data_IF_977435095852
#
_entry.id   IF_977435095852
#
_cell.length_a   1.000
_cell.length_b   1.000
_cell.length_c   1.000
_cell.angle_alpha   90.00
_cell.angle_beta   90.00
_cell.angle_gamma   90.00
#
_symmetry.space_group_name_H-M   'P 1'
#
loop_
_entity.id
_entity.type
_entity.pdbx_description
1 polymer ?
#
# COMPACT_ATOMS: atom_id res chain seq x y z
N UNK A 1 -31.06 10.82 7.91
CA UNK A 1 -30.27 9.61 8.71
C UNK A 1 -29.17 9.10 7.72
N UNK A 2 -27.75 9.54 8.66
CA UNK A 2 -26.64 9.58 7.77
C UNK A 2 -26.33 8.04 8.69
N UNK A 3 -27.07 6.68 8.64
CA UNK A 3 -26.46 5.48 9.17
C UNK A 3 -25.95 4.82 8.02
N UNK A 4 -26.57 4.91 6.28
CA UNK A 4 -26.38 4.03 5.53
C UNK A 4 -24.83 4.47 4.46
N UNK A 5 -24.15 5.05 4.81
CA UNK A 5 -22.86 5.47 4.25
C UNK A 5 -21.67 4.77 5.81
N UNK A 6 -21.96 5.05 6.95
CA UNK A 6 -21.14 4.79 7.33
C UNK A 6 -20.85 2.77 7.75
N UNK A 7 -22.31 2.63 7.27
CA UNK A 7 -21.69 0.71 7.20
C UNK A 7 -21.19 0.64 6.03
N UNK A 8 -20.97 1.11 5.23
CA UNK A 8 -20.23 0.69 3.64
C UNK A 8 -18.56 0.67 3.53
N UNK A 9 -18.19 2.39 4.49
CA UNK A 9 -17.23 2.45 5.14
C UNK A 9 -16.66 1.03 6.07
N UNK A 10 -17.11 0.86 6.67
CA UNK A 10 -16.84 0.28 8.04
C UNK A 10 -16.92 -1.25 7.27
N UNK A 11 -17.93 -1.77 6.61
CA UNK A 11 -17.73 -3.15 5.56
C UNK A 11 -16.38 -3.21 4.90
N UNK A 12 -16.12 -1.99 4.03
CA UNK A 12 -14.79 -2.08 3.45
C UNK A 12 -13.22 -2.53 4.57
N UNK A 13 -13.34 -1.51 5.67
CA UNK A 13 -12.48 -1.34 6.61
C UNK A 13 -11.81 -3.53 6.87
N UNK A 14 -13.74 -3.47 7.50
CA UNK A 14 -13.30 -5.06 8.07
C UNK A 14 -13.06 -6.05 6.34
N UNK A 15 -12.94 -5.52 5.57
CA UNK A 15 -12.56 -6.65 4.52
C UNK A 15 -10.87 -6.34 4.28
N UNK A 16 -10.51 -5.27 5.30
CA UNK A 16 -8.67 -5.44 5.59
C UNK A 16 -8.25 -6.56 6.24
N UNK A 17 -7.89 -7.80 6.21
CA UNK A 17 -7.38 -8.49 7.15
C UNK A 17 -5.98 -8.72 7.27
N UNK A 18 -5.59 -9.04 8.82
CA UNK A 18 -4.21 -9.60 8.27
C UNK A 18 -3.02 -10.00 7.72
N UNK A 19 -3.94 -10.24 6.68
CA UNK A 19 -2.77 -10.56 5.02
C UNK A 19 -2.77 -9.36 4.27
N UNK A 20 -3.33 -8.24 4.85
CA UNK A 20 -3.16 -7.46 3.48
C UNK A 20 -1.84 -6.57 3.94
N UNK A 21 -0.94 -6.49 3.03
CA UNK A 21 0.03 -4.87 2.54
C UNK A 21 -0.56 -3.88 1.91
N UNK A 22 -0.20 -2.85 3.07
CA UNK A 22 -0.80 -1.29 2.53
C UNK A 22 0.23 -0.52 2.38
N UNK A 23 -0.03 0.00 1.10
CA UNK A 23 1.42 0.84 0.45
C UNK A 23 0.64 1.95 -0.09
N UNK A 24 1.37 3.24 0.64
CA UNK A 24 1.20 4.81 0.69
C UNK A 24 2.06 5.10 -0.46
N UNK A 25 2.03 6.05 -1.37
CA UNK A 25 3.21 6.25 -2.14
C UNK A 25 2.48 7.99 -2.69
N UNK A 26 3.20 8.73 -1.93
CA UNK A 26 4.06 10.28 -2.05
C UNK A 26 4.56 10.66 -3.67
N UNK A 27 3.85 11.14 -4.28
CA UNK A 27 3.81 11.34 -5.86
C UNK A 27 4.61 12.50 -5.37
N UNK A 28 5.80 12.90 -6.55
CA UNK A 28 7.13 13.65 -6.95
C UNK A 28 7.36 13.78 -8.31
N UNK A 29 7.46 14.73 -8.70
CA UNK A 29 7.55 14.88 -10.01
C UNK A 29 9.21 13.86 -10.56
N UNK A 30 10.18 13.69 -10.01
CA UNK A 30 11.07 13.00 -10.39
C UNK A 30 11.22 11.87 -9.51
N UNK A 31 10.98 11.52 -8.73
CA UNK A 31 11.55 10.57 -7.62
C UNK A 31 9.70 10.14 -6.42
N UNK A 32 9.30 8.69 -6.75
CA UNK A 32 7.75 9.02 -5.71
C UNK A 32 8.57 7.48 -4.26
N UNK A 33 8.26 7.92 -3.35
CA UNK A 33 8.52 7.29 -2.03
C UNK A 33 7.25 6.74 -1.65
N UNK A 34 7.34 5.20 -1.72
CA UNK A 34 6.68 4.15 -1.45
C UNK A 34 6.80 3.66 0.32
N UNK A 35 5.97 3.55 1.14
CA UNK A 35 6.05 3.37 2.46
C UNK A 35 5.47 1.92 2.45
N UNK A 36 5.49 1.23 3.35
CA UNK A 36 4.68 0.02 2.80
C UNK A 36 4.26 0.12 5.07
N UNK A 37 3.00 -0.19 5.22
CA UNK A 37 2.21 -1.00 6.44
C UNK A 37 1.50 -2.11 6.44
N UNK A 38 1.47 -2.75 7.53
CA UNK A 38 0.09 -3.67 7.61
C UNK A 38 -1.08 -3.21 8.08
N UNK A 39 -1.73 -3.88 8.04
CA UNK A 39 -3.46 -3.37 8.40
C UNK A 39 -3.67 -2.27 9.55
N UNK A 40 -2.84 -2.83 10.68
CA UNK A 40 -2.75 -1.81 11.79
C UNK A 40 -2.13 -0.71 11.45
N UNK A 41 -1.46 -0.66 10.74
CA UNK A 41 -0.71 0.63 10.50
C UNK A 41 1.07 0.79 10.90
N UNK A 42 1.81 -0.44 10.98
CA UNK A 42 2.69 -0.80 11.64
C UNK A 42 3.67 -0.84 10.54
N UNK A 43 5.14 -0.26 10.14
CA UNK A 43 6.08 -0.16 9.24
C UNK A 43 6.02 -1.85 9.06
N UNK A 44 6.47 -2.10 7.24
CA UNK A 44 6.46 -3.39 6.93
C UNK A 44 7.43 -3.16 6.35
N UNK A 45 8.73 -3.12 6.76
CA UNK A 45 10.24 -3.00 5.53
C UNK A 45 10.63 -1.51 5.44
N UNK A 46 11.79 -1.35 4.79
CA UNK A 46 12.13 -0.17 4.65
C UNK A 46 11.51 0.66 3.54
N UNK A 47 11.44 2.05 3.35
CA UNK A 47 10.59 2.53 2.09
C UNK A 47 11.67 2.93 1.00
N UNK A 48 10.67 2.51 -0.28
CA UNK A 48 11.64 2.67 -1.24
C UNK A 48 11.37 3.96 -1.79
N UNK A 49 12.66 4.62 -2.46
CA UNK A 49 12.48 5.50 -3.43
C UNK A 49 12.50 4.75 -4.65
N UNK A 50 11.72 5.32 -5.49
CA UNK A 50 11.96 5.37 -6.95
C UNK A 50 11.72 6.15 -8.22
N UNK A 51 12.15 6.27 -9.48
CA UNK A 51 11.82 7.63 -10.54
C UNK A 51 10.58 7.42 -11.17
N UNK A 52 10.15 8.26 -11.43
CA UNK A 52 9.01 8.40 -11.91
C UNK A 52 8.96 7.77 -13.76
N UNK A 53 9.30 6.52 -13.84
CA UNK A 53 9.94 5.79 -15.31
C UNK A 53 9.51 4.60 -15.17
N UNK A 54 9.06 3.38 -16.58
CA UNK A 54 9.13 2.29 -16.35
C UNK A 54 9.89 1.50 -15.23
N UNK A 55 11.44 1.75 -15.66
CA UNK A 55 12.49 1.03 -14.05
C UNK A 55 11.89 1.15 -13.25
N UNK A 56 11.84 2.37 -12.73
CA UNK A 56 11.28 2.54 -11.15
C UNK A 56 9.66 1.45 -10.74
N UNK A 57 8.76 2.17 -11.50
CA UNK A 57 7.59 1.33 -11.42
C UNK A 57 8.13 -0.19 -11.68
N UNK A 58 8.76 -0.70 -12.35
CA UNK A 58 9.11 -2.21 -12.10
C UNK A 58 9.65 -2.34 -10.62
N UNK A 59 10.75 -1.15 -10.39
CA UNK A 59 11.56 -1.77 -9.12
C UNK A 59 10.19 -1.38 -7.78
N UNK A 60 9.24 -0.80 -7.87
CA UNK A 60 8.26 -0.67 -7.26
C UNK A 60 7.40 -2.04 -6.84
N UNK A 61 7.01 -2.75 -8.15
CA UNK A 61 6.74 -4.14 -7.96
C UNK A 61 7.36 -5.12 -7.34
N UNK A 62 8.50 -5.22 -7.93
CA UNK A 62 9.29 -5.93 -7.09
C UNK A 62 9.27 -5.62 -5.85
N UNK A 63 9.68 -4.55 -5.60
CA UNK A 63 9.60 -4.26 -3.68
C UNK A 63 8.09 -4.61 -3.40
N UNK A 64 6.89 -4.64 -3.23
CA UNK A 64 5.75 -4.78 -3.32
C UNK A 64 5.69 -6.52 -3.46
N UNK A 65 6.32 -7.30 -3.90
CA UNK A 65 6.40 -8.65 -4.30
C UNK A 65 7.06 -9.19 -3.02
N UNK A 66 8.37 -8.62 -2.73
CA UNK A 66 9.31 -9.10 -1.77
C UNK A 66 8.67 -8.70 -0.66
N UNK A 67 8.13 -7.62 -0.31
CA UNK A 67 7.48 -7.31 1.27
C UNK A 67 6.40 -8.44 1.20
N UNK A 68 5.79 -8.80 0.16
CA UNK A 68 4.43 -9.53 0.60
C UNK A 68 5.33 -11.33 0.87
N UNK A 69 5.79 -11.49 -0.33
CA UNK A 69 6.82 -13.14 0.16
C UNK A 69 7.19 -12.80 1.59
N UNK A 70 7.79 -11.99 2.12
CA UNK A 70 8.56 -11.89 3.53
C UNK A 70 7.38 -11.90 4.58
N UNK A 71 6.39 -11.61 4.72
CA UNK A 71 4.59 -11.42 5.48
C UNK A 71 3.78 -12.18 4.88
N UNK A 72 4.32 -13.51 4.13
CA UNK A 72 3.33 -14.06 3.90
C UNK A 72 1.89 -13.21 3.58
N UNK A 73 1.90 -12.32 2.88
CA UNK A 73 0.67 -11.34 2.92
C UNK A 73 0.48 -11.84 1.09
N UNK A 74 -0.46 -12.07 0.38
CA UNK A 74 -1.24 -12.13 -0.46
C UNK A 74 -2.34 -11.24 -1.19
N UNK A 75 -2.40 -10.00 -0.46
CA UNK A 75 -2.85 -8.88 -1.19
C UNK A 75 -2.45 -7.42 -0.70
N UNK A 76 -2.31 -6.33 -1.42
CA UNK A 76 -1.61 -5.57 -1.27
C UNK A 76 -2.85 -4.17 -1.98
N UNK A 77 -3.00 -3.49 -1.11
CA UNK A 77 -3.77 -1.96 -1.57
C UNK A 77 -2.74 -1.26 -1.57
N UNK A 78 -2.73 -0.30 -3.17
CA UNK A 78 -1.92 0.73 -3.00
C UNK A 78 -2.39 1.89 -3.43
N UNK A 79 -2.25 2.96 -2.04
CA UNK A 79 -2.63 4.08 -2.12
C UNK A 79 -1.66 4.87 -2.90
N UNK A 80 -1.82 5.73 -4.19
CA UNK A 80 -1.11 6.72 -4.57
C UNK A 80 -2.18 8.89 -4.52
N UNK A 81 -1.41 9.41 -3.78
CA UNK A 81 -1.41 10.73 -3.54
C UNK A 81 -0.75 11.66 -4.07
N UNK A 82 -1.36 12.48 -5.53
CA UNK A 82 -1.11 13.18 -6.69
C UNK A 82 -1.13 14.39 -5.88
#
# INVERSE_FOLDING_TARGET
MKFKMQNKQNQLIERISVKHLVVGVDIAQQFHVARAVNFRGIVVGDPLTFKNDEEGFTSFLKWIKNLQGLNNLCEAIVGMEP
#
